data_IF_050717283270
#
_entry.id   IF_050717283270
#
_cell.length_a   1.000
_cell.length_b   1.000
_cell.length_c   1.000
_cell.angle_alpha   90.00
_cell.angle_beta   90.00
_cell.angle_gamma   90.00
#
_symmetry.space_group_name_H-M   'P 1'
#
loop_
_entity.id
_entity.type
_entity.pdbx_description
1 polymer ?
#
# COMPACT_ATOMS: atom_id res chain seq x y z
N UNK A 1 -21.25 18.80 -34.92
CA UNK A 1 -20.79 18.36 -36.73
C UNK A 1 -19.30 18.59 -36.26
N UNK A 2 -18.56 17.28 -36.01
CA UNK A 2 -16.84 17.53 -36.23
C UNK A 2 -16.37 16.01 -36.28
N UNK A 3 -17.24 14.97 -36.18
CA UNK A 3 -16.67 13.65 -36.30
C UNK A 3 -17.17 12.88 -37.41
N UNK A 4 -17.64 13.23 -38.66
CA UNK A 4 -17.94 12.85 -40.19
C UNK A 4 -16.34 12.58 -40.68
N UNK A 5 -15.27 13.49 -40.44
CA UNK A 5 -14.42 13.62 -41.62
C UNK A 5 -13.12 13.09 -41.34
N UNK A 6 -13.45 12.17 -40.01
CA UNK A 6 -11.69 11.62 -39.27
C UNK A 6 -11.23 10.54 -40.21
N UNK A 7 -11.66 10.58 -41.75
CA UNK A 7 -11.29 9.55 -42.39
C UNK A 7 -11.38 7.90 -41.55
N UNK A 8 -10.95 6.55 -42.76
CA UNK A 8 -11.62 5.41 -41.77
C UNK A 8 -10.26 4.77 -40.74
N UNK A 9 -10.72 4.31 -39.92
CA UNK A 9 -9.95 4.15 -38.51
C UNK A 9 -9.11 2.50 -38.78
N UNK A 10 -7.92 2.89 -38.01
CA UNK A 10 -7.08 1.56 -38.72
C UNK A 10 -7.52 1.14 -38.02
N UNK A 11 -6.83 -0.65 -39.11
CA UNK A 11 -7.37 -1.52 -38.34
C UNK A 11 -6.52 -2.35 -36.70
N UNK A 12 -7.24 -2.73 -35.54
CA UNK A 12 -7.32 -3.11 -34.40
C UNK A 12 -7.00 -4.02 -33.96
N UNK A 13 -6.54 -4.46 -33.23
CA UNK A 13 -6.30 -5.98 -32.42
C UNK A 13 -7.03 -5.86 -30.71
N UNK A 14 -7.64 -6.23 -30.48
CA UNK A 14 -7.86 -6.62 -28.84
C UNK A 14 -6.87 -7.79 -28.58
N UNK A 15 -6.08 -7.29 -27.36
CA UNK A 15 -4.97 -8.64 -26.80
C UNK A 15 -5.64 -8.84 -25.22
N UNK A 16 -5.48 -9.99 -24.73
CA UNK A 16 -5.84 -10.37 -23.17
C UNK A 16 -4.25 -10.06 -22.47
N UNK A 17 -4.85 -9.67 -21.12
CA UNK A 17 -3.77 -9.69 -19.82
C UNK A 17 -4.36 -10.06 -19.27
N UNK A 18 -3.64 -10.54 -18.00
CA UNK A 18 -4.09 -11.10 -17.07
C UNK A 18 -3.07 -10.78 -15.84
N UNK A 19 -3.77 -10.40 -14.51
CA UNK A 19 -2.54 -9.76 -13.65
C UNK A 19 -3.07 -11.31 -12.04
N UNK A 20 -2.45 -10.90 -11.15
CA UNK A 20 -1.97 -11.68 -10.19
C UNK A 20 -3.54 -11.92 -9.60
N UNK A 21 -4.41 -10.86 -9.63
CA UNK A 21 -5.71 -11.01 -9.09
C UNK A 21 -6.96 -11.19 -10.36
N UNK A 22 -6.51 -12.13 -11.11
CA UNK A 22 -7.36 -12.93 -11.53
C UNK A 22 -8.25 -11.80 -12.90
N UNK A 23 -7.95 -10.47 -12.68
CA UNK A 23 -8.42 -9.45 -13.88
C UNK A 23 -8.03 -10.37 -15.03
N UNK A 24 -9.07 -9.60 -15.99
CA UNK A 24 -8.65 -9.86 -17.48
C UNK A 24 -8.85 -8.25 -17.46
N UNK A 25 -8.13 -8.01 -18.66
CA UNK A 25 -7.81 -6.28 -19.04
C UNK A 25 -7.86 -6.84 -21.21
N UNK A 26 -8.11 -6.06 -21.66
CA UNK A 26 -8.34 -6.28 -23.09
C UNK A 26 -8.63 -5.01 -23.81
N UNK A 27 -6.95 -4.38 -23.81
CA UNK A 27 -6.59 -3.05 -24.68
C UNK A 27 -6.83 -3.43 -25.60
N UNK A 28 -6.76 -2.54 -26.71
CA UNK A 28 -6.81 -2.23 -28.10
C UNK A 28 -5.42 -1.52 -28.93
N UNK A 29 -4.86 -2.27 -29.69
CA UNK A 29 -3.52 -2.16 -30.02
C UNK A 29 -3.99 -1.57 -31.82
N UNK A 30 -3.31 -0.85 -32.25
CA UNK A 30 -3.26 -0.97 -34.30
C UNK A 30 -2.69 -2.21 -34.32
N UNK A 31 -3.03 -2.74 -35.68
CA UNK A 31 -2.66 -3.99 -36.18
C UNK A 31 -1.35 -4.02 -36.25
N UNK A 32 -0.45 -3.11 -36.60
CA UNK A 32 0.98 -3.07 -36.88
C UNK A 32 1.81 -2.66 -35.56
N UNK A 33 1.18 -2.42 -34.67
CA UNK A 33 1.59 -2.30 -33.01
C UNK A 33 2.47 -3.67 -32.51
N UNK A 34 3.53 -3.15 -32.36
CA UNK A 34 4.56 -4.78 -31.56
C UNK A 34 4.06 -4.30 -29.77
N UNK A 35 2.83 -5.51 -29.66
CA UNK A 35 2.12 -5.61 -28.59
C UNK A 35 3.01 -5.96 -27.44
N UNK A 36 2.71 -5.30 -26.46
CA UNK A 36 4.11 -5.46 -25.02
C UNK A 36 4.08 -6.66 -24.22
N UNK A 37 5.02 -7.15 -23.32
CA UNK A 37 4.86 -8.33 -23.00
C UNK A 37 3.68 -8.42 -21.54
N UNK A 38 3.86 -7.30 -20.85
CA UNK A 38 2.88 -6.88 -19.85
C UNK A 38 2.40 -5.74 -19.99
N UNK A 39 1.52 -5.21 -19.57
CA UNK A 39 -0.01 -4.48 -19.03
C UNK A 39 -0.32 -3.84 -18.22
N UNK A 40 -0.34 -2.84 -17.29
CA UNK A 40 -1.23 -2.38 -16.18
C UNK A 40 -2.27 -2.51 -15.69
N UNK A 41 -2.62 -3.28 -15.25
CA UNK A 41 -4.41 -3.73 -14.60
C UNK A 41 -4.86 -2.10 -14.36
N UNK A 42 -5.97 -1.93 -15.00
CA UNK A 42 -6.52 -0.63 -14.74
C UNK A 42 -7.38 -0.52 -13.21
N UNK A 43 -7.88 -1.58 -12.74
CA UNK A 43 -8.44 -2.39 -11.81
C UNK A 43 -7.57 -2.23 -10.23
N UNK A 44 -6.37 -3.01 -10.43
CA UNK A 44 -5.65 -2.97 -8.98
C UNK A 44 -3.76 -2.45 -9.33
N UNK A 45 -3.71 -1.38 -10.43
CA UNK A 45 -2.31 -1.54 -10.74
C UNK A 45 -0.96 -2.30 -10.85
N UNK A 46 -1.89 -3.70 -10.81
CA UNK A 46 -0.49 -5.00 -10.70
C UNK A 46 -0.51 -5.28 -12.55
N UNK A 47 1.16 -5.51 -12.74
CA UNK A 47 1.43 -6.27 -14.15
C UNK A 47 0.64 -7.23 -14.21
N UNK A 48 0.28 -7.07 -15.51
CA UNK A 48 -0.95 -8.33 -16.39
C UNK A 48 0.29 -9.08 -17.24
N UNK A 49 -0.40 -10.28 -17.93
CA UNK A 49 0.68 -10.56 -18.50
C UNK A 49 -0.32 -11.38 -19.80
N UNK A 50 0.11 -12.11 -20.91
CA UNK A 50 -0.68 -12.13 -22.26
C UNK A 50 -1.29 -14.15 -21.51
N UNK A 51 -0.71 -14.95 -20.79
CA UNK A 51 -0.96 -15.89 -19.89
C UNK A 51 -1.93 -16.41 -18.85
N UNK A 52 -3.14 -16.27 -18.80
CA UNK A 52 -4.22 -16.44 -17.98
C UNK A 52 -3.59 -17.44 -16.81
N UNK A 53 -2.67 -18.39 -16.63
CA UNK A 53 -2.03 -19.53 -15.90
C UNK A 53 -0.55 -19.23 -15.53
N UNK A 54 0.03 -17.83 -15.77
CA UNK A 54 0.79 -16.91 -15.46
C UNK A 54 1.03 -16.32 -15.19
N UNK A 55 0.55 -15.33 -14.53
CA UNK A 55 0.52 -14.18 -14.66
C UNK A 55 1.48 -13.52 -13.91
N UNK A 56 2.19 -12.00 -14.31
CA UNK A 56 2.88 -11.63 -13.85
C UNK A 56 3.23 -11.34 -12.25
N UNK A 57 4.07 -11.50 -11.58
CA UNK A 57 3.97 -11.26 -9.93
C UNK A 57 3.57 -9.76 -9.51
N UNK A 58 3.13 -8.95 -8.61
CA UNK A 58 3.17 -8.18 -7.95
C UNK A 58 4.19 -7.38 -7.62
N UNK A 59 4.79 -6.39 -8.14
CA UNK A 59 5.95 -5.81 -7.17
C UNK A 59 5.91 -5.92 -5.79
N UNK A 60 7.19 -6.24 -5.45
CA UNK A 60 7.73 -6.30 -4.13
C UNK A 60 7.52 -4.73 -4.10
N UNK A 61 7.11 -4.46 -2.84
CA UNK A 61 7.26 -3.24 -1.91
C UNK A 61 8.08 -3.56 -0.83
N UNK A 62 9.70 -2.92 -0.97
CA UNK A 62 10.46 -3.22 -0.22
C UNK A 62 9.91 -2.23 1.29
N UNK A 63 9.81 -2.75 2.53
CA UNK A 63 8.99 -1.90 3.48
C UNK A 63 10.38 -1.42 4.58
N UNK A 64 9.57 -0.09 4.00
CA UNK A 64 10.23 1.16 4.72
C UNK A 64 10.58 0.97 6.41
N UNK A 65 11.45 1.57 6.40
CA UNK A 65 12.07 1.56 7.71
C UNK A 65 11.30 2.33 8.62
N UNK A 66 10.56 1.76 10.00
CA UNK A 66 9.07 2.25 10.54
C UNK A 66 9.87 2.78 11.69
N UNK A 67 9.42 3.67 12.47
CA UNK A 67 9.85 4.61 13.65
C UNK A 67 10.33 3.57 14.69
N UNK A 68 9.72 2.23 15.09
CA UNK A 68 10.06 1.73 16.07
C UNK A 68 11.42 1.12 15.33
N UNK A 69 11.68 0.77 14.29
CA UNK A 69 12.88 0.47 13.88
C UNK A 69 13.88 1.52 14.26
N UNK A 70 13.89 2.87 13.81
CA UNK A 70 14.65 3.44 13.60
C UNK A 70 15.00 4.09 15.58
N UNK A 71 13.99 3.86 16.53
CA UNK A 71 14.09 3.69 17.98
C UNK A 71 14.93 2.85 18.49
N UNK A 72 14.75 1.58 18.21
CA UNK A 72 15.88 0.44 17.79
C UNK A 72 17.05 0.14 17.66
N UNK A 73 17.54 0.73 16.51
CA UNK A 73 19.00 1.28 16.12
C UNK A 73 19.49 2.48 17.54
N UNK A 74 19.06 2.95 18.17
CA UNK A 74 19.42 3.57 18.90
C UNK A 74 19.45 3.41 20.66
N UNK A 75 18.82 2.73 20.68
CA UNK A 75 18.20 2.68 22.08
C UNK A 75 18.53 1.03 22.08
N UNK A 76 18.86 0.40 23.25
CA UNK A 76 18.60 -1.18 23.61
C UNK A 76 17.52 -1.17 24.42
N UNK A 77 17.43 -2.98 24.17
CA UNK A 77 15.89 -2.99 25.21
C UNK A 77 16.04 -2.71 26.38
N UNK A 78 17.13 -2.67 26.86
CA UNK A 78 17.67 -1.71 28.60
C UNK A 78 16.96 -0.49 29.02
N UNK A 79 17.42 0.27 27.49
CA UNK A 79 16.95 1.67 27.58
C UNK A 79 15.39 1.83 27.20
N UNK A 80 14.97 1.09 26.66
CA UNK A 80 13.59 0.77 26.45
C UNK A 80 12.61 0.43 27.36
N UNK A 81 12.67 -0.17 28.35
CA UNK A 81 12.47 -0.54 29.82
C UNK A 81 12.51 0.29 30.36
N UNK A 82 13.83 1.22 31.09
CA UNK A 82 13.81 2.11 31.69
C UNK A 82 12.66 3.37 31.50
N UNK A 83 12.74 3.56 30.17
CA UNK A 83 11.75 4.87 29.79
C UNK A 83 10.35 4.65 30.11
N UNK A 84 9.75 3.05 29.47
CA UNK A 84 8.50 2.54 30.47
C UNK A 84 8.34 2.70 31.43
N UNK A 85 9.49 2.32 32.47
CA UNK A 85 8.93 2.13 33.75
C UNK A 85 9.17 3.32 34.77
N UNK A 86 9.83 4.20 33.85
CA UNK A 86 9.77 5.98 34.21
C UNK A 86 8.38 6.76 33.94
N UNK A 87 7.79 6.14 32.65
CA UNK A 87 6.54 6.99 31.98
C UNK A 87 5.26 6.15 33.06
N UNK A 88 5.46 4.71 33.42
CA UNK A 88 4.39 4.06 34.28
C UNK A 88 4.50 4.49 35.92
N UNK A 89 5.96 4.91 36.51
CA UNK A 89 5.72 5.38 37.96
C UNK A 89 4.63 6.95 37.86
N UNK A 90 5.55 8.04 36.94
CA UNK A 90 4.50 9.06 36.21
C UNK A 90 3.07 8.86 36.23
N UNK A 91 2.73 7.91 35.60
CA UNK A 91 1.16 7.48 35.47
C UNK A 91 0.76 6.94 36.48
N UNK A 92 1.13 6.69 37.74
CA UNK A 92 0.37 6.08 38.88
C UNK A 92 0.88 6.92 40.01
N UNK A 93 2.03 8.05 39.88
CA UNK A 93 1.98 8.67 40.89
C UNK A 93 0.36 9.93 40.86
N UNK A 94 0.22 10.36 38.98
CA UNK A 94 -0.75 11.17 38.79
C UNK A 94 -2.12 10.36 38.81
N UNK A 95 -2.10 9.34 39.00
CA UNK A 95 -3.18 8.71 39.35
C UNK A 95 -3.83 8.56 40.98
N UNK A 96 -2.94 8.42 41.58
CA UNK A 96 -2.94 8.75 43.09
C UNK A 96 -3.21 10.42 43.33
N UNK A 97 -2.45 11.18 42.87
CA UNK A 97 -2.33 12.67 42.86
C UNK A 97 -4.33 12.97 42.43
N UNK A 98 -4.87 12.72 41.58
CA UNK A 98 -6.42 12.20 41.02
C UNK A 98 -7.27 12.37 42.11
N UNK A 99 -7.05 11.03 42.73
CA UNK A 99 -7.93 10.01 43.91
C UNK A 99 -7.41 10.62 44.79
N UNK A 100 -6.90 11.08 45.28
CA UNK A 100 -6.26 12.21 46.61
C UNK A 100 -7.16 13.23 46.52
N UNK A 101 -7.14 14.29 45.55
CA UNK A 101 -7.77 15.47 45.22
C UNK A 101 -9.15 15.77 45.17
N UNK A 102 -9.83 14.09 44.65
CA UNK A 102 -11.18 13.68 44.50
C UNK A 102 -11.76 13.57 45.98
N UNK A 103 -11.21 12.63 47.04
CA UNK A 103 -11.32 12.46 47.55
C UNK A 103 -11.24 13.49 49.13
N UNK A 104 -10.51 14.74 48.90
CA UNK A 104 -10.56 15.78 49.53
C UNK A 104 -11.57 16.88 49.51
N UNK A 105 -11.84 16.85 48.29
CA UNK A 105 -13.61 17.77 47.81
C UNK A 105 -14.59 16.83 47.82
N UNK A 106 -15.18 15.62 48.49
CA UNK A 106 -16.19 14.68 48.90
C UNK A 106 -16.03 14.96 50.38
N UNK A 107 -15.55 15.58 51.27
CA UNK A 107 -15.47 15.35 52.55
C UNK A 107 -15.67 16.99 52.99
#
# INVERSE_FOLDING_TARGET
MGEAERGESAPRVRVAFYCANKHQVMPSFAHEALVPEEWDCPRCGFPAGQDPDAPPAPPRTEPYKTHLAYVKERRTVADGQAILDEALEKLRANRAAVEAAIKANAN
#
